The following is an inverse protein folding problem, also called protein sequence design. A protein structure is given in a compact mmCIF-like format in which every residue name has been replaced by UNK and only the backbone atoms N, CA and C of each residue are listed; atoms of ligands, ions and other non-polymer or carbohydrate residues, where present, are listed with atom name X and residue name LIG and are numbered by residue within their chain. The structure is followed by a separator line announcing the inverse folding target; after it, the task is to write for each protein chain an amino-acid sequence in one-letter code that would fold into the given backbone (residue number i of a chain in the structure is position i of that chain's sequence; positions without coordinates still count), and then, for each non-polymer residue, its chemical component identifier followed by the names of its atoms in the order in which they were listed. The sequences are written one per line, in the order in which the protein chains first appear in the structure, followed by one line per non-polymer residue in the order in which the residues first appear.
data_IF_241855614260
#
_entry.id   IF_241855614260
#
_cell.length_a   1.000
_cell.length_b   1.000
_cell.length_c   1.000
_cell.angle_alpha   90.00
_cell.angle_beta   90.00
_cell.angle_gamma   90.00
#
_symmetry.space_group_name_H-M   'P 1'
#
loop_
_entity.id
_entity.type
_entity.pdbx_description
1 polymer ?
#
# COMPACT_ATOMS: atom_id res chain seq x y z
N UNK A 1 47.70 -72.33 -26.38
CA UNK A 1 46.54 -72.73 -25.12
C UNK A 1 46.63 -71.50 -24.49
N UNK A 2 45.45 -70.55 -24.74
CA UNK A 2 44.92 -69.03 -23.88
C UNK A 2 43.93 -69.64 -23.15
N UNK A 3 44.09 -69.01 -21.89
CA UNK A 3 43.33 -69.55 -20.74
C UNK A 3 42.53 -67.58 -20.76
N UNK A 4 41.06 -68.02 -21.05
CA UNK A 4 40.35 -66.50 -20.81
C UNK A 4 40.15 -66.72 -19.41
N UNK A 5 40.69 -65.41 -18.23
CA UNK A 5 39.63 -64.89 -17.26
C UNK A 5 38.53 -64.26 -17.25
N UNK A 6 37.32 -64.58 -17.17
CA UNK A 6 36.55 -64.13 -16.86
C UNK A 6 36.31 -63.34 -15.87
N UNK A 7 36.37 -61.94 -15.70
CA UNK A 7 36.57 -60.92 -14.85
C UNK A 7 34.40 -60.23 -14.45
N UNK A 8 34.47 -61.20 -12.90
CA UNK A 8 32.98 -60.62 -12.92
C UNK A 8 32.75 -59.58 -12.06
N UNK A 9 32.41 -58.16 -12.29
CA UNK A 9 32.38 -56.97 -12.19
C UNK A 9 30.64 -57.10 -10.92
N UNK A 10 30.71 -57.09 -9.87
CA UNK A 10 29.58 -56.50 -8.84
C UNK A 10 28.97 -55.76 -9.45
N UNK A 11 27.38 -55.37 -9.80
CA UNK A 11 26.54 -54.66 -10.09
C UNK A 11 26.00 -53.79 -8.43
N UNK A 12 26.54 -52.58 -8.19
CA UNK A 12 26.69 -51.55 -6.89
C UNK A 12 24.86 -51.34 -7.70
N UNK A 13 24.07 -51.72 -6.87
CA UNK A 13 22.55 -50.65 -6.90
C UNK A 13 22.73 -49.84 -6.18
N UNK A 14 23.26 -48.27 -6.75
CA UNK A 14 22.85 -47.07 -6.31
C UNK A 14 21.11 -47.13 -6.57
N UNK A 15 20.47 -46.81 -5.45
CA UNK A 15 19.35 -46.36 -5.13
C UNK A 15 19.15 -45.12 -4.84
N UNK A 16 18.96 -44.17 -5.99
CA UNK A 16 18.84 -42.72 -6.16
C UNK A 16 17.47 -42.33 -5.34
N UNK A 17 17.34 -42.34 -4.06
CA UNK A 17 16.29 -41.33 -3.65
C UNK A 17 15.73 -40.26 -4.34
N UNK A 18 15.31 -40.10 -5.31
CA UNK A 18 14.53 -38.69 -5.75
C UNK A 18 13.92 -37.89 -4.85
N UNK A 19 14.35 -37.83 -3.79
CA UNK A 19 13.28 -36.32 -2.98
C UNK A 19 12.67 -35.30 -3.94
N UNK A 20 11.48 -35.72 -4.06
CA UNK A 20 10.53 -34.81 -5.17
C UNK A 20 10.25 -33.80 -4.13
N UNK A 21 11.12 -32.73 -4.41
CA UNK A 21 11.21 -30.88 -3.76
C UNK A 21 9.29 -31.25 -3.95
N UNK A 22 8.04 -31.15 -3.44
CA UNK A 22 7.26 -30.77 -3.75
C UNK A 22 7.67 -29.18 -3.70
N UNK A 23 7.59 -28.76 -5.16
CA UNK A 23 7.45 -27.60 -5.30
C UNK A 23 6.03 -26.92 -4.33
N UNK A 24 6.41 -26.27 -3.30
CA UNK A 24 5.53 -25.63 -2.47
C UNK A 24 4.52 -24.54 -3.42
N UNK A 25 2.70 -25.26 -3.79
CA UNK A 25 2.35 -24.72 -4.41
C UNK A 25 1.49 -23.27 -4.13
N UNK A 26 1.87 -22.11 -5.04
CA UNK A 26 1.53 -21.05 -4.92
C UNK A 26 -0.03 -21.46 -4.21
N UNK A 27 -0.10 -20.62 -3.25
CA UNK A 27 -1.51 -20.79 -2.38
C UNK A 27 -2.66 -19.99 -3.66
N UNK A 28 -3.74 -20.46 -4.15
CA UNK A 28 -4.43 -19.60 -5.15
C UNK A 28 -4.61 -18.50 -4.50
N UNK A 29 -4.90 -17.40 -5.00
CA UNK A 29 -5.15 -16.53 -4.49
C UNK A 29 -6.80 -16.43 -4.33
N UNK A 30 -7.51 -16.10 -3.05
CA UNK A 30 -9.29 -16.56 -3.03
C UNK A 30 -9.71 -15.36 -4.10
N UNK A 31 -10.61 -15.69 -4.26
CA UNK A 31 -11.56 -14.78 -6.14
C UNK A 31 -11.92 -13.50 -5.53
N UNK A 32 -12.00 -12.55 -6.19
CA UNK A 32 -12.06 -11.01 -5.68
C UNK A 32 -13.38 -11.11 -6.22
N UNK A 33 -14.57 -10.41 -5.84
CA UNK A 33 -15.35 -9.25 -6.09
C UNK A 33 -15.12 -7.79 -6.39
N UNK A 34 -15.32 -7.22 -7.70
CA UNK A 34 -14.88 -5.68 -7.88
C UNK A 34 -16.61 -5.29 -8.18
N UNK A 35 -16.76 -3.93 -7.44
CA UNK A 35 -17.49 -3.28 -7.33
C UNK A 35 -17.40 -1.37 -7.52
N UNK A 36 -18.79 -0.94 -7.90
CA UNK A 36 -18.52 0.51 -8.18
C UNK A 36 -19.53 1.12 -7.06
N UNK A 37 -18.97 2.20 -6.08
CA UNK A 37 -20.02 2.90 -5.44
C UNK A 37 -19.66 4.51 -5.36
N UNK A 38 -21.13 4.77 -6.30
CA UNK A 38 -21.40 6.04 -6.54
C UNK A 38 -21.95 7.21 -5.18
N UNK A 39 -21.01 8.14 -4.68
CA UNK A 39 -21.40 8.88 -4.03
C UNK A 39 -21.85 10.32 -4.20
N UNK A 40 -23.35 10.28 -4.51
CA UNK A 40 -23.77 11.38 -4.84
C UNK A 40 -23.71 12.75 -4.05
N UNK A 41 -23.55 14.16 -4.89
CA UNK A 41 -22.83 15.18 -4.10
C UNK A 41 -22.32 15.38 -3.04
N UNK A 42 -20.87 14.65 -3.64
CA UNK A 42 -19.81 14.65 -2.45
C UNK A 42 -19.16 15.94 -2.70
N UNK A 43 -19.43 16.80 -1.31
CA UNK A 43 -18.65 18.37 -0.82
C UNK A 43 -17.45 17.81 -0.34
N UNK A 44 -15.71 18.43 -1.00
CA UNK A 44 -14.58 18.32 -0.68
C UNK A 44 -14.64 19.52 0.14
N UNK A 45 -13.42 19.47 1.24
CA UNK A 45 -12.77 20.22 2.13
C UNK A 45 -12.47 21.89 1.43
N UNK A 46 -12.23 21.65 0.45
CA UNK A 46 -12.16 22.63 -0.24
C UNK A 46 -13.18 23.41 -0.79
N UNK A 47 -14.33 22.91 -0.14
CA UNK A 47 -15.91 23.79 -0.17
C UNK A 47 -16.13 23.56 -2.31
N UNK A 48 -15.58 22.33 -2.99
CA UNK A 48 -15.93 22.48 -3.99
C UNK A 48 -16.56 21.08 -4.06
N UNK A 49 -17.60 20.85 -5.19
CA UNK A 49 -18.27 19.42 -4.98
C UNK A 49 -18.02 18.47 -6.18
N UNK A 50 -18.26 17.41 -6.07
CA UNK A 50 -19.06 16.21 -7.79
C UNK A 50 -20.18 16.23 -7.58
N UNK A 51 -21.21 16.32 -8.27
CA UNK A 51 -22.74 15.41 -8.70
C UNK A 51 -22.19 14.26 -8.33
N UNK A 52 -21.64 13.36 -8.71
CA UNK A 52 -20.85 12.11 -8.52
C UNK A 52 -19.35 12.09 -8.30
N UNK A 53 -19.19 11.23 -7.29
CA UNK A 53 -17.97 10.26 -6.98
C UNK A 53 -17.96 9.46 -6.97
N UNK A 54 -17.37 8.13 -8.04
CA UNK A 54 -17.10 6.84 -8.20
C UNK A 54 -15.80 6.59 -7.24
N UNK A 55 -16.51 5.49 -6.32
CA UNK A 55 -15.58 4.60 -5.90
C UNK A 55 -14.93 3.02 -6.25
N UNK A 56 -13.94 2.50 -6.63
CA UNK A 56 -13.86 1.50 -7.42
C UNK A 56 -13.06 0.70 -6.04
N UNK A 57 -13.55 -0.91 -5.66
CA UNK A 57 -13.44 -1.24 -4.95
C UNK A 57 -13.25 -2.40 -5.29
N UNK A 58 -12.31 -3.51 -5.00
CA UNK A 58 -12.07 -4.89 -4.65
C UNK A 58 -12.58 -5.70 -3.49
N UNK A 59 -13.04 -6.57 -3.27
CA UNK A 59 -13.57 -7.53 -1.84
C UNK A 59 -13.08 -8.93 -2.06
N UNK A 60 -12.70 -9.70 -0.82
CA UNK A 60 -12.54 -10.66 -0.76
C UNK A 60 -13.33 -11.40 0.60
N UNK A 61 -14.23 -12.56 0.15
CA UNK A 61 -14.76 -12.97 1.66
C UNK A 61 -16.10 -12.15 1.52
N UNK A 62 -16.60 -12.89 3.01
CA UNK A 62 -17.71 -12.32 3.18
C UNK A 62 -18.01 -11.40 4.69
N UNK A 63 -19.04 -10.78 4.88
CA UNK A 63 -19.38 -9.79 6.12
C UNK A 63 -20.04 -10.71 7.31
N UNK A 64 -19.53 -10.92 7.85
CA UNK A 64 -20.18 -11.75 9.17
C UNK A 64 -20.62 -10.56 10.53
N UNK A 65 -21.82 -11.13 11.44
CA UNK A 65 -22.39 -10.07 12.26
C UNK A 65 -22.37 -11.01 13.11
N UNK A 66 -22.97 -10.08 14.09
CA UNK A 66 -23.44 -10.35 15.40
C UNK A 66 -24.71 -10.21 15.78
N UNK A 67 -25.08 -10.58 16.57
CA UNK A 67 -26.62 -10.50 16.91
C UNK A 67 -27.31 -9.37 16.89
N UNK A 68 -26.50 -8.17 17.16
CA UNK A 68 -26.85 -6.90 16.84
C UNK A 68 -26.61 -6.56 15.71
N UNK A 69 -26.80 -7.16 14.55
CA UNK A 69 -26.33 -6.49 13.43
C UNK A 69 -24.82 -5.82 13.04
N UNK A 70 -23.84 -5.95 14.12
CA UNK A 70 -22.60 -5.14 13.67
C UNK A 70 -21.65 -6.10 13.16
N UNK A 71 -20.90 -5.70 11.88
CA UNK A 71 -19.94 -6.33 11.29
C UNK A 71 -18.44 -6.70 12.18
N UNK A 72 -18.45 -8.32 12.16
CA UNK A 72 -17.23 -8.36 13.00
C UNK A 72 -15.87 -8.66 12.81
N UNK A 73 -16.18 -8.79 10.75
CA UNK A 73 -15.15 -9.33 10.59
C UNK A 73 -13.97 -8.88 9.37
N UNK A 74 -14.83 -7.41 8.98
CA UNK A 74 -14.52 -6.37 7.99
C UNK A 74 -13.06 -5.72 8.38
N UNK A 75 -11.92 -6.37 7.63
CA UNK A 75 -10.62 -5.11 7.14
C UNK A 75 -10.63 -4.47 6.33
N UNK A 76 -9.89 -3.18 6.27
CA UNK A 76 -10.10 -2.14 5.30
C UNK A 76 -8.42 -2.14 4.96
N UNK A 77 -7.63 -2.48 3.83
CA UNK A 77 -6.69 -2.06 3.56
C UNK A 77 -6.66 -0.97 2.30
N UNK A 78 -5.55 -0.22 2.47
CA UNK A 78 -5.54 1.40 2.14
C UNK A 78 -3.83 1.67 1.45
N UNK A 79 -4.04 1.23 0.19
CA UNK A 79 -2.93 1.43 -1.01
C UNK A 79 -2.15 3.13 -0.56
N UNK A 80 -0.87 2.89 -1.28
CA UNK A 80 -0.18 3.89 -1.22
C UNK A 80 -0.66 4.96 -2.25
N UNK A 81 0.87 6.00 -2.35
CA UNK A 81 0.74 6.98 -3.85
C UNK A 81 0.92 6.50 -4.62
N UNK A 82 -0.06 6.32 -6.08
CA UNK A 82 0.66 6.04 -7.51
C UNK A 82 -0.40 4.55 -7.31
N UNK A 83 -0.78 3.98 -6.05
CA UNK A 83 -1.21 2.43 -5.98
C UNK A 83 -2.56 2.55 -6.44
N UNK A 84 -3.37 1.18 -6.17
CA UNK A 84 -4.58 0.74 -6.26
C UNK A 84 -4.90 -0.07 -4.92
N UNK A 85 -6.10 -0.51 -4.73
CA UNK A 85 -6.76 -2.00 -4.19
C UNK A 85 -6.02 -3.03 -4.42
N UNK A 86 -5.78 -2.78 -6.06
CA UNK A 86 -5.47 -4.71 -6.53
C UNK A 86 -3.91 -4.53 -6.39
N UNK A 87 -3.04 -3.89 -5.82
CA UNK A 87 -1.62 -4.01 -5.21
C UNK A 87 -1.68 -4.97 -4.29
N UNK A 88 -2.77 -5.13 -3.16
CA UNK A 88 -3.03 -6.11 -2.41
C UNK A 88 -3.41 -7.65 -2.84
N UNK A 89 -3.58 -7.67 -4.00
CA UNK A 89 -3.58 -9.04 -4.12
C UNK A 89 -2.09 -10.02 -4.79
N UNK A 90 -1.22 -9.26 -4.79
CA UNK A 90 -0.27 -9.63 -5.36
C UNK A 90 1.26 -10.80 -4.31
N UNK A 91 1.03 -11.90 -5.28
CA UNK A 91 1.68 -12.88 -4.29
C UNK A 91 2.36 -12.84 -2.66
N UNK A 92 3.20 -11.66 -2.84
CA UNK A 92 4.03 -11.21 -1.58
C UNK A 92 3.35 -10.77 -0.63
N UNK A 93 1.59 -10.31 -0.78
CA UNK A 93 0.95 -9.35 0.15
C UNK A 93 -0.39 -10.93 0.38
N UNK A 94 -1.02 -10.92 -0.66
CA UNK A 94 -2.64 -11.78 -0.57
C UNK A 94 -1.95 -13.23 -0.05
N UNK A 95 -0.61 -13.70 -1.25
CA UNK A 95 0.09 -14.67 -0.98
C UNK A 95 0.89 -15.60 0.55
N UNK A 96 0.38 -14.16 1.32
CA UNK A 96 1.01 -14.33 2.79
C UNK A 96 -0.11 -13.90 3.75
N UNK A 97 -1.17 -13.56 3.29
CA UNK A 97 -2.10 -13.17 4.61
C UNK A 97 -3.85 -13.59 4.06
N UNK A 98 -3.91 -13.83 2.84
CA UNK A 98 -5.48 -14.11 2.93
C UNK A 98 -5.65 -15.37 2.81
N UNK A 99 -5.02 -16.79 1.95
CA UNK A 99 -5.28 -17.49 2.00
C UNK A 99 -5.50 -18.60 3.18
N UNK A 100 -6.44 -20.05 3.05
CA UNK A 100 -6.79 -20.66 3.94
C UNK A 100 -5.34 -20.77 4.84
N UNK A 101 -6.02 -20.56 6.42
CA UNK A 101 -5.27 -20.31 7.67
C UNK A 101 -4.52 -19.81 7.73
N UNK A 102 -3.87 -18.71 6.85
CA UNK A 102 -3.59 -16.79 7.15
C UNK A 102 -4.02 -16.43 7.90
N UNK A 103 -3.06 -15.18 8.45
CA UNK A 103 -4.05 -14.18 9.56
C UNK A 103 -5.44 -13.25 8.78
N UNK A 104 -5.11 -13.02 7.68
CA UNK A 104 -6.44 -12.67 6.60
C UNK A 104 -7.05 -13.17 6.31
N UNK A 105 -6.97 -14.46 6.62
CA UNK A 105 -8.52 -16.00 5.62
C UNK A 105 -9.54 -15.75 4.77
N UNK A 106 -9.27 -15.51 3.81
CA UNK A 106 -10.77 -14.38 2.96
C UNK A 106 -11.69 -15.82 2.94
N UNK A 107 -11.91 -17.13 3.97
CA UNK A 107 -12.83 -17.81 4.49
C UNK A 107 -13.50 -17.32 5.58
N UNK A 108 -12.56 -16.17 6.27
CA UNK A 108 -12.82 -16.01 7.66
C UNK A 108 -12.99 -14.64 7.65
N UNK A 109 -12.41 -13.43 7.35
CA UNK A 109 -12.81 -12.36 6.85
C UNK A 109 -13.02 -11.49 5.62
N UNK A 110 -13.66 -10.35 6.16
CA UNK A 110 -14.19 -9.65 4.93
C UNK A 110 -13.44 -8.69 4.66
N UNK A 111 -12.58 -9.06 3.63
CA UNK A 111 -11.30 -7.56 2.76
C UNK A 111 -11.92 -7.13 2.50
N UNK A 112 -11.62 -5.63 2.09
CA UNK A 112 -11.96 -4.12 1.39
C UNK A 112 -11.31 -3.66 1.02
N UNK A 113 -10.80 -3.32 -0.29
CA UNK A 113 -9.30 -2.70 -1.01
C UNK A 113 -10.24 -2.08 -1.87
N UNK A 114 -10.28 -0.45 -1.24
CA UNK A 114 -10.93 0.49 -2.32
C UNK A 114 -9.58 0.92 -2.88
N UNK A 115 -9.77 1.49 -4.22
CA UNK A 115 -9.03 2.93 -4.71
C UNK A 115 -9.85 4.09 -4.07
N UNK A 116 -8.58 4.77 -4.00
CA UNK A 116 -8.82 6.37 -3.30
C UNK A 116 -9.35 7.08 -4.51
N UNK A 117 -9.52 8.65 -4.07
CA UNK A 117 -9.89 9.26 -5.09
C UNK A 117 -8.68 9.45 -5.44
N UNK A 118 -8.81 9.86 -6.88
CA UNK A 118 -7.70 10.31 -7.97
C UNK A 118 -7.02 8.81 -8.39
N UNK A 119 -7.34 7.70 -8.33
CA UNK A 119 -6.61 6.39 -8.27
C UNK A 119 -6.89 5.47 -8.86
N UNK A 120 -6.57 4.55 -9.22
CA UNK A 120 -7.38 3.51 -10.43
C UNK A 120 -8.28 3.52 -11.33
N UNK A 121 -9.51 2.96 -10.62
CA UNK A 121 -11.12 3.13 -11.33
C UNK A 121 -11.63 4.20 -10.54
N UNK A 122 -11.27 4.65 -9.40
CA UNK A 122 -12.20 5.41 -8.72
C UNK A 122 -12.08 6.93 -9.53
N UNK A 123 -13.03 8.06 -9.32
CA UNK A 123 -12.96 9.31 -10.19
C UNK A 123 -11.87 10.17 -10.00
N UNK A 124 -11.20 10.34 -10.83
CA UNK A 124 -9.62 11.07 -10.71
C UNK A 124 -9.78 12.29 -12.46
N UNK A 125 -8.44 12.95 -12.22
CA UNK A 125 -8.68 14.27 -12.96
C UNK A 125 -8.55 13.60 -14.78
N UNK A 126 -7.97 12.66 -15.11
CA UNK A 126 -8.02 12.28 -16.09
C UNK A 126 -9.63 11.52 -16.42
N UNK A 127 -10.11 11.64 -15.61
CA UNK A 127 -11.69 10.87 -15.99
C UNK A 127 -12.19 12.21 -16.87
N UNK A 128 -11.65 13.45 -17.16
CA UNK A 128 -12.19 14.54 -18.08
C UNK A 128 -12.54 16.00 -17.74
N UNK A 129 -11.74 16.07 -16.12
CA UNK A 129 -12.18 17.14 -15.78
C UNK A 129 -10.92 18.09 -15.43
N UNK A 130 -9.62 17.06 -15.80
CA UNK A 130 -8.70 17.23 -15.91
C UNK A 130 -8.27 18.31 -14.46
N UNK A 131 -7.56 19.40 -14.54
CA UNK A 131 -7.04 20.67 -13.82
C UNK A 131 -8.36 21.33 -12.70
N UNK A 132 -9.43 21.24 -13.79
CA UNK A 132 -10.62 21.16 -12.66
C UNK A 132 -11.47 20.33 -12.07
N UNK A 133 -10.77 19.08 -11.81
CA UNK A 133 -10.99 18.15 -10.58
C UNK A 133 -10.80 18.74 -9.42
N UNK A 134 -12.09 18.55 -8.21
CA UNK A 134 -11.60 19.20 -7.04
C UNK A 134 -10.29 18.57 -6.19
N UNK A 135 -9.89 20.05 -5.63
CA UNK A 135 -8.79 19.70 -4.60
C UNK A 135 -9.06 18.79 -3.68
N UNK A 136 -8.84 17.56 -3.80
CA UNK A 136 -9.12 16.64 -2.32
C UNK A 136 -8.09 16.18 -1.69
N UNK A 137 -8.09 16.11 -0.80
CA UNK A 137 -7.23 15.87 0.74
C UNK A 137 -7.28 14.49 1.61
N UNK A 138 -6.37 14.13 2.46
CA UNK A 138 -6.94 12.39 3.28
C UNK A 138 -8.02 12.52 3.93
N UNK A 139 -8.23 13.81 4.24
CA UNK A 139 -9.83 13.68 4.83
C UNK A 139 -10.86 13.35 3.84
N UNK A 140 -10.52 13.83 2.65
CA UNK A 140 -12.05 13.72 1.73
C UNK A 140 -12.01 12.31 1.93
N UNK A 141 -10.66 11.42 1.08
CA UNK A 141 -10.59 10.56 0.77
C UNK A 141 -10.81 9.37 2.12
N UNK A 142 -10.58 9.52 3.16
CA UNK A 142 -10.92 8.63 4.13
C UNK A 142 -12.98 8.82 4.47
N UNK A 143 -13.16 10.47 4.38
CA UNK A 143 -14.73 10.36 4.69
C UNK A 143 -15.41 9.57 3.06
N UNK A 144 -14.95 9.69 2.23
CA UNK A 144 -15.35 8.55 0.57
C UNK A 144 -15.51 7.11 1.19
N UNK A 145 -14.30 7.00 1.56
CA UNK A 145 -14.00 5.29 1.92
C UNK A 145 -15.34 4.93 3.19
N UNK A 146 -15.12 6.24 4.14
CA UNK A 146 -16.58 5.66 5.31
C UNK A 146 -18.06 5.95 4.82
N UNK A 147 -18.28 6.61 3.73
CA UNK A 147 -19.60 6.36 2.70
C UNK A 147 -19.89 5.38 2.19
N UNK A 148 -18.27 4.58 1.20
CA UNK A 148 -18.40 3.03 0.81
C UNK A 148 -18.60 1.98 1.60
N UNK A 149 -18.12 2.10 2.81
CA UNK A 149 -18.52 1.07 3.93
C UNK A 149 -19.84 1.14 4.77
N UNK A 150 -19.97 2.55 4.76
CA UNK A 150 -21.68 2.47 5.33
C UNK A 150 -22.60 1.89 4.82
N UNK A 151 -22.78 3.12 3.42
CA UNK A 151 -23.73 2.88 2.54
C UNK A 151 -23.39 2.17 1.46
N UNK A 152 -22.68 1.46 0.81
CA UNK A 152 -22.41 0.72 -0.42
C UNK A 152 -22.29 -0.75 0.08
N UNK A 153 -21.58 -0.60 0.94
CA UNK A 153 -21.22 -2.71 1.88
C UNK A 153 -21.52 -2.62 3.05
N UNK A 154 -22.80 -1.71 3.56
CA UNK A 154 -23.60 -2.39 4.81
C UNK A 154 -22.27 -2.37 5.90
N UNK A 155 -21.14 -2.22 5.58
CA UNK A 155 -19.70 -2.07 7.56
C UNK A 155 -20.23 -0.82 8.24
N UNK A 156 -20.54 -1.36 9.45
CA UNK A 156 -20.98 -0.38 10.06
C UNK A 156 -19.91 -0.26 11.58
N UNK A 157 -18.98 -1.46 11.06
CA UNK A 157 -17.67 -1.71 11.74
C UNK A 157 -16.67 -2.47 11.25
N UNK A 158 -15.27 -2.05 11.58
CA UNK A 158 -14.22 -2.76 11.00
C UNK A 158 -13.23 -3.62 12.00
N UNK A 159 -13.21 -4.77 11.89
CA UNK A 159 -12.06 -5.56 12.61
C UNK A 159 -10.84 -5.04 12.69
N UNK A 160 -10.24 -3.91 11.25
CA UNK A 160 -8.98 -3.75 11.00
C UNK A 160 -9.02 -2.81 10.00
N UNK A 161 -7.93 -1.96 10.22
CA UNK A 161 -7.81 -0.99 9.11
C UNK A 161 -6.51 -0.84 9.24
N UNK A 162 -5.63 -1.13 8.14
CA UNK A 162 -4.42 -1.47 7.82
C UNK A 162 -4.30 -0.25 6.63
N UNK A 163 -2.91 -0.01 6.04
CA UNK A 163 -2.88 0.50 5.05
C UNK A 163 -1.05 0.57 5.25
N UNK A 164 -1.03 1.06 3.70
CA UNK A 164 0.87 1.26 3.61
C UNK A 164 1.10 2.61 2.92
N UNK A 165 2.15 3.05 2.94
CA UNK A 165 2.48 4.48 2.68
C UNK A 165 1.25 5.86 3.25
N UNK A 166 0.95 6.14 2.24
CA UNK A 166 -0.35 7.22 2.18
C UNK A 166 -1.57 6.32 2.82
N UNK A 167 -1.77 4.88 2.47
CA UNK A 167 -2.59 4.43 3.32
C UNK A 167 -2.73 4.18 4.61
N UNK A 168 -1.29 4.40 5.23
CA UNK A 168 -0.70 4.36 6.92
C UNK A 168 -0.96 5.69 7.26
N UNK A 169 -0.83 6.57 6.48
CA UNK A 169 -1.47 8.10 6.80
C UNK A 169 -2.96 7.91 6.56
N UNK A 170 -3.53 7.70 5.81
CA UNK A 170 -5.28 7.09 5.88
C UNK A 170 -5.75 6.37 7.29
N UNK A 171 -4.65 5.26 7.89
CA UNK A 171 -5.09 4.89 8.77
C UNK A 171 -5.25 5.61 10.22
N UNK A 172 -3.82 6.40 10.47
CA UNK A 172 -4.30 7.74 11.33
C UNK A 172 -5.42 8.70 11.48
N UNK A 173 -5.80 8.88 10.12
CA UNK A 173 -7.10 9.92 9.62
C UNK A 173 -8.23 9.20 10.25
N UNK A 174 -8.18 7.54 10.09
CA UNK A 174 -9.18 6.83 10.40
C UNK A 174 -9.89 6.64 11.86
N UNK A 175 -8.36 6.40 12.29
CA UNK A 175 -8.57 6.13 14.10
C UNK A 175 -8.80 7.24 14.43
N UNK A 176 -8.43 8.81 13.88
CA UNK A 176 -8.72 10.27 15.08
C UNK A 176 -10.25 10.68 14.60
N UNK A 177 -10.03 10.62 13.22
CA UNK A 177 -12.37 10.80 13.16
C UNK A 177 -13.28 9.87 13.17
N UNK A 178 -12.61 8.71 13.30
CA UNK A 178 -13.69 7.53 13.47
C UNK A 178 -13.62 6.45 15.02
N UNK A 179 -13.24 7.08 16.01
CA UNK A 179 -12.80 6.38 16.80
C UNK A 179 -12.97 5.39 17.44
N UNK A 180 -14.21 4.92 17.33
CA UNK A 180 -14.98 3.82 17.73
C UNK A 180 -15.29 2.57 16.73
N UNK A 181 -14.74 3.57 15.32
CA UNK A 181 -15.67 2.31 14.35
C UNK A 181 -14.58 1.14 13.88
N UNK A 182 -13.39 1.07 14.42
CA UNK A 182 -12.35 -0.16 14.18
C UNK A 182 -11.53 -0.84 15.54
N UNK A 183 -11.29 -2.09 15.41
CA UNK A 183 -10.71 -2.95 16.95
C UNK A 183 -9.31 -2.23 16.90
N UNK A 184 -8.91 -2.55 15.30
CA UNK A 184 -7.28 -2.10 15.62
C UNK A 184 -6.90 -1.45 14.55
N UNK A 185 -5.87 -0.73 14.29
CA UNK A 185 -4.83 0.11 13.47
C UNK A 185 -3.56 -0.58 13.00
N UNK A 186 -3.01 -0.78 12.39
CA UNK A 186 -2.21 -1.12 11.56
C UNK A 186 -1.55 -0.12 10.60
N UNK A 187 -0.58 0.74 10.95
CA UNK A 187 -0.30 2.05 9.96
C UNK A 187 1.11 1.40 8.88
N UNK A 188 1.73 1.81 8.47
CA UNK A 188 2.78 0.87 7.73
C UNK A 188 3.71 1.90 6.88
N UNK A 189 4.73 2.53 6.84
CA UNK A 189 5.69 3.30 6.35
C UNK A 189 4.97 4.40 6.73
N UNK A 190 4.85 5.03 7.19
CA UNK A 190 4.45 7.12 7.04
C UNK A 190 4.81 7.17 8.50
N UNK A 191 5.03 8.86 8.47
CA UNK A 191 5.11 9.54 10.04
C UNK A 191 4.17 10.26 10.26
N UNK A 192 3.56 10.26 12.04
CA UNK A 192 2.34 10.47 12.18
C UNK A 192 2.08 12.09 12.49
N UNK A 193 3.03 12.50 11.84
CA UNK A 193 2.76 13.78 11.39
C UNK A 193 2.61 14.91 10.62
N UNK A 194 2.66 16.36 9.89
CA UNK A 194 2.84 17.00 9.64
C UNK A 194 4.41 16.65 8.49
N UNK A 195 3.52 16.50 7.26
CA UNK A 195 4.76 16.47 5.94
C UNK A 195 5.71 17.39 5.80
N UNK A 196 6.97 17.16 6.46
CA UNK A 196 7.70 18.36 6.43
C UNK A 196 9.36 17.93 6.00
N UNK A 197 10.47 18.69 6.08
CA UNK A 197 11.42 18.39 5.07
C UNK A 197 11.58 17.55 4.15
N UNK A 198 12.71 16.76 3.94
CA UNK A 198 13.08 16.13 2.66
C UNK A 198 11.96 15.40 2.20
N UNK A 199 10.56 14.81 2.79
CA UNK A 199 9.38 14.64 2.73
C UNK A 199 8.87 15.51 1.80
N UNK A 200 8.64 16.40 2.04
CA UNK A 200 8.11 18.15 1.61
C UNK A 200 8.86 17.90 0.08
N UNK A 201 10.22 18.62 0.12
CA UNK A 201 10.88 18.70 -0.65
C UNK A 201 10.86 17.79 -2.29
N UNK A 202 10.77 16.66 -1.59
CA UNK A 202 10.54 15.79 -2.94
C UNK A 202 9.55 15.82 -3.14
N UNK A 203 7.96 15.75 -2.97
CA UNK A 203 6.66 16.07 -3.18
C UNK A 203 6.89 17.71 -3.58
N UNK A 204 7.38 18.66 -3.46
CA UNK A 204 7.68 19.79 -4.02
C UNK A 204 8.05 19.22 -5.44
N UNK A 205 9.51 19.10 -5.60
CA UNK A 205 9.72 18.66 -6.89
C UNK A 205 9.32 18.12 -7.78
N UNK A 206 8.42 17.05 -7.49
CA UNK A 206 7.54 15.89 -8.38
C UNK A 206 6.45 16.77 -9.16
N UNK A 207 5.73 17.88 -7.86
CA UNK A 207 4.24 18.87 -8.32
C UNK A 207 5.00 20.06 -9.62
N UNK A 208 6.38 20.36 -8.92
CA UNK A 208 6.87 21.41 -10.23
C UNK A 208 7.19 21.26 -11.06
N UNK A 209 7.97 20.09 -11.24
CA UNK A 209 8.38 19.40 -12.53
C UNK A 209 7.03 19.33 -13.57
N UNK A 210 5.93 19.00 -13.06
CA UNK A 210 4.78 18.57 -14.02
C UNK A 210 4.35 20.02 -14.34
N UNK A 211 4.02 20.94 -12.96
CA UNK A 211 3.62 22.68 -13.10
C UNK A 211 4.65 22.93 -14.44
N UNK A 212 6.12 23.15 -14.04
CA UNK A 212 6.47 24.11 -14.51
C UNK A 212 6.72 23.50 -16.44
N UNK A 213 6.50 22.35 -16.70
CA UNK A 213 6.61 21.86 -18.01
C UNK A 213 5.24 22.79 -19.03
N UNK A 214 6.19 23.04 -20.31
CA UNK A 214 5.54 23.57 -21.17
C UNK A 214 4.27 22.57 -22.00
N UNK A 215 4.43 21.67 -22.12
CA UNK A 215 3.54 20.61 -22.93
C UNK A 215 2.31 20.36 -21.57
N UNK A 216 2.38 20.84 -20.40
CA UNK A 216 1.44 20.80 -19.06
C UNK A 216 -0.18 21.30 -19.31
N UNK A 217 0.22 22.66 -20.01
CA UNK A 217 -0.24 23.24 -20.69
C UNK A 217 -1.45 23.77 -19.30
N UNK A 218 -1.07 24.08 -18.08
CA UNK A 218 -2.04 24.09 -17.48
C UNK A 218 -3.02 22.89 -16.50
N UNK A 219 -2.97 21.61 -17.26
CA UNK A 219 -3.24 20.46 -17.62
C UNK A 219 -4.56 20.39 -18.62
N UNK A 220 -4.27 21.35 -19.22
CA UNK A 220 -5.03 20.80 -20.56
C UNK A 220 -4.43 20.44 -21.78
N UNK A 221 -3.99 19.18 -21.45
CA UNK A 221 -2.81 19.11 -22.61
C UNK A 221 -3.54 16.92 -23.49
N UNK A 222 -3.01 17.59 -24.84
CA UNK A 222 -3.74 16.22 -25.40
C UNK A 222 -2.89 15.11 -25.48
N UNK A 223 -1.14 15.14 -25.10
CA UNK A 223 -0.07 14.52 -25.26
C UNK A 223 0.76 14.45 -23.96
N UNK A 224 0.99 13.60 -23.34
CA UNK A 224 1.39 13.63 -21.69
C UNK A 224 2.82 14.34 -21.85
N UNK A 225 2.71 15.03 -20.36
CA UNK A 225 3.94 15.81 -20.81
C UNK A 225 5.31 14.94 -20.30
N UNK A 226 5.78 14.20 -21.09
CA UNK A 226 7.03 13.36 -20.80
C UNK A 226 8.13 13.11 -19.88
N UNK A 227 8.64 14.81 -20.59
CA UNK A 227 9.88 15.44 -19.54
C UNK A 227 9.61 15.38 -17.95
N UNK A 228 8.56 15.98 -17.85
CA UNK A 228 7.94 16.03 -16.21
C UNK A 228 7.46 14.51 -15.63
N UNK A 229 7.02 14.32 -16.69
CA UNK A 229 6.37 12.70 -15.92
C UNK A 229 7.86 11.68 -15.65
N UNK A 230 9.11 11.77 -16.40
CA UNK A 230 9.93 10.93 -16.25
C UNK A 230 10.91 11.79 -14.84
N UNK A 231 11.00 12.75 -15.10
CA UNK A 231 11.61 13.66 -13.64
C UNK A 231 10.76 13.20 -12.44
N UNK A 232 9.48 13.32 -12.40
CA UNK A 232 8.74 12.49 -11.35
C UNK A 232 9.01 10.99 -10.99
N UNK A 233 9.02 10.47 -12.20
CA UNK A 233 9.57 9.18 -11.67
C UNK A 233 10.88 8.82 -10.96
N UNK A 234 12.05 9.46 -11.40
CA UNK A 234 13.05 9.82 -11.14
C UNK A 234 13.07 9.74 -9.57
N UNK A 235 12.31 10.87 -9.11
CA UNK A 235 12.42 11.20 -7.51
C UNK A 235 11.43 10.31 -7.00
N UNK A 236 10.66 9.55 -7.69
CA UNK A 236 9.71 8.65 -6.84
C UNK A 236 10.38 6.96 -6.38
N UNK A 237 11.20 6.73 -7.83
CA UNK A 237 12.18 5.80 -7.91
C UNK A 237 13.55 5.94 -6.54
N UNK A 238 13.82 7.41 -6.57
CA UNK A 238 15.10 7.30 -5.63
C UNK A 238 14.64 7.55 -4.35
N UNK A 239 13.05 8.17 -3.81
CA UNK A 239 12.77 8.08 -2.90
C UNK A 239 12.68 6.60 -1.99
N UNK A 240 12.12 5.86 -2.76
CA UNK A 240 11.28 4.32 -2.34
C UNK A 240 12.44 3.57 -2.48
N UNK A 241 13.79 3.81 -3.39
CA UNK A 241 14.58 2.52 -3.39
C UNK A 241 15.50 2.43 -1.92
N UNK A 242 16.17 1.04 -2.14
CA UNK A 242 17.08 0.69 -1.20
C UNK A 242 18.60 0.38 -1.37
N UNK A 243 19.17 0.71 -1.17
CA UNK A 243 20.87 1.00 -1.95
C UNK A 243 21.33 0.31 -1.63
N UNK A 244 21.15 -1.34 -0.90
CA UNK A 244 21.87 -2.34 0.18
C UNK A 244 21.36 -3.19 -1.41
N UNK A 245 19.88 -3.29 -1.91
CA UNK A 245 19.17 -4.16 -2.67
C UNK A 245 19.83 -3.73 -4.16
N UNK A 246 19.55 -2.30 -4.21
CA UNK A 246 19.78 -2.05 -5.56
C UNK A 246 21.38 -2.19 -6.21
N UNK A 247 22.16 -2.07 -4.90
CA UNK A 247 23.75 -2.51 -5.35
C UNK A 247 24.27 -4.17 -5.27
N UNK A 248 23.31 -4.76 -4.41
CA UNK A 248 23.33 -6.36 -4.78
C UNK A 248 22.45 -6.89 -6.22
N UNK A 249 21.55 -6.13 -6.83
CA UNK A 249 20.93 -6.30 -7.76
C UNK A 249 21.20 -5.90 -9.17
N UNK A 250 21.54 -4.85 -9.12
CA UNK A 250 22.54 -3.71 -10.03
C UNK A 250 23.87 -4.00 -9.53
N UNK A 251 24.91 -4.41 -10.10
CA UNK A 251 26.47 -4.38 -9.28
C UNK A 251 26.92 -4.06 -10.15
N UNK A 252 26.72 -3.55 -11.31
CA UNK A 252 27.72 -2.97 -12.72
C UNK A 252 26.69 -1.62 -13.10
N UNK A 253 27.76 -0.38 -13.67
CA UNK A 253 27.16 0.61 -14.20
C UNK A 253 25.66 -0.10 -15.70
N UNK A 254 26.10 -0.96 -16.36
CA UNK A 254 25.20 -1.20 -17.27
C UNK A 254 23.99 -1.64 -16.89
N UNK A 255 24.31 -2.44 -15.70
CA UNK A 255 23.09 -3.36 -15.17
C UNK A 255 22.21 -2.08 -14.71
N UNK A 256 22.84 -1.31 -13.84
CA UNK A 256 22.16 0.11 -13.33
C UNK A 256 21.35 0.81 -14.51
N UNK A 257 22.20 1.46 -15.38
CA UNK A 257 21.84 2.07 -16.79
C UNK A 257 20.35 1.67 -17.34
N UNK A 258 20.81 0.30 -17.73
CA UNK A 258 19.36 -0.58 -18.36
C UNK A 258 18.38 -0.82 -17.68
N UNK A 259 18.68 -0.53 -16.21
CA UNK A 259 17.23 -1.08 -14.87
C UNK A 259 16.75 0.25 -15.57
N UNK A 260 17.45 1.42 -15.47
CA UNK A 260 16.38 2.67 -15.36
C UNK A 260 15.52 2.93 -17.02
N UNK A 261 16.71 2.36 -18.09
CA UNK A 261 15.51 2.77 -19.26
C UNK A 261 14.11 1.66 -19.17
N UNK A 262 14.59 0.28 -18.75
CA UNK A 262 13.57 -0.53 -18.53
C UNK A 262 12.15 -0.16 -17.69
N UNK A 263 12.46 0.32 -16.35
CA UNK A 263 11.77 1.34 -15.17
C UNK A 263 10.86 2.16 -16.02
N UNK A 264 11.58 2.94 -16.99
CA UNK A 264 10.42 4.29 -18.09
C UNK A 264 9.61 3.44 -18.83
N UNK A 265 10.19 2.62 -19.41
CA UNK A 265 9.07 1.76 -20.69
C UNK A 265 7.71 1.07 -19.49
N UNK A 266 7.95 0.47 -18.60
CA UNK A 266 7.20 0.19 -18.00
C UNK A 266 6.01 1.28 -17.13
N UNK A 267 6.51 2.15 -16.44
CA UNK A 267 6.01 3.28 -15.62
C UNK A 267 5.39 4.09 -16.23
N UNK A 268 6.10 4.70 -17.41
CA UNK A 268 5.20 5.81 -18.33
C UNK A 268 4.00 4.99 -18.71
N UNK A 269 3.63 4.29 -18.94
CA UNK A 269 2.48 3.78 -19.36
C UNK A 269 1.40 3.85 -18.68
N UNK A 270 0.48 4.58 -19.23
CA UNK A 270 -1.00 4.81 -18.41
C UNK A 270 -0.80 5.72 -17.52
N UNK A 271 0.56 6.35 -17.40
CA UNK A 271 0.75 7.61 -16.13
C UNK A 271 0.19 8.76 -17.32
N UNK A 272 -0.75 9.69 -15.80
CA UNK A 272 -1.16 10.97 -16.07
C UNK A 272 -0.94 11.72 -15.22
N UNK A 273 -0.61 12.98 -15.68
CA UNK A 273 0.02 14.24 -15.25
C UNK A 273 -0.73 14.84 -13.96
N UNK A 274 -1.84 14.92 -14.07
CA UNK A 274 -2.66 15.35 -13.51
C UNK A 274 -3.27 14.84 -12.05
N UNK A 275 -3.27 13.31 -12.73
CA UNK A 275 -3.67 12.56 -11.88
C UNK A 275 -2.65 12.33 -10.48
N UNK A 276 -1.49 12.32 -11.03
CA UNK A 276 -0.17 12.37 -10.18
C UNK A 276 0.68 13.39 -9.64
N UNK A 277 -0.08 14.82 -10.10
CA UNK A 277 0.07 15.23 -9.86
C UNK A 277 -1.24 15.98 -8.07
N UNK A 278 -2.22 15.47 -8.42
CA UNK A 278 -3.35 15.38 -7.70
C UNK A 278 -2.94 14.37 -6.33
N UNK A 279 -2.44 13.32 -6.73
CA UNK A 279 -2.09 12.13 -5.63
C UNK A 279 -1.34 12.78 -4.79
N UNK A 280 0.23 13.16 -5.51
CA UNK A 280 0.97 13.97 -4.25
C UNK A 280 0.64 15.10 -3.47
N UNK A 281 -0.17 15.85 -3.84
CA UNK A 281 -0.75 16.99 -3.30
C UNK A 281 -1.77 16.70 -2.16
N UNK A 282 -2.58 15.64 -2.33
CA UNK A 282 -3.47 15.13 -1.55
C UNK A 282 -3.32 15.14 -0.08
N UNK A 283 -1.87 15.25 0.27
CA UNK A 283 -0.85 15.00 1.32
C UNK A 283 -0.72 16.37 2.13
N UNK A 284 -0.94 17.51 1.46
CA UNK A 284 -1.10 19.06 1.43
C UNK A 284 -1.18 19.36 2.82
N UNK A 285 -2.46 18.83 3.29
CA UNK A 285 -3.21 19.06 5.15
C UNK A 285 -3.02 18.10 6.31
N UNK A 286 -2.12 16.86 5.39
CA UNK A 286 -1.67 15.50 6.75
C UNK A 286 -0.90 16.43 7.52
N UNK A 287 -1.35 16.64 9.26
CA UNK A 287 -1.40 16.53 10.57
C UNK A 287 -2.07 16.05 11.55
N UNK A 288 -1.37 13.65 11.64
CA UNK A 288 -2.75 13.94 13.09
C UNK A 288 -2.16 14.17 14.02
N UNK A 289 -0.96 14.74 14.29
CA UNK A 289 0.34 14.86 15.41
C UNK A 289 -0.89 15.46 16.75
N UNK A 290 -1.82 16.60 16.35
CA UNK A 290 -2.65 17.15 17.78
C UNK A 290 -3.82 16.07 18.07
N UNK A 291 -4.03 15.09 17.21
CA UNK A 291 -5.13 14.50 17.18
C UNK A 291 -4.57 12.73 17.71
N UNK A 292 -3.48 12.56 17.55
CA UNK A 292 -3.33 11.37 18.03
C UNK A 292 -3.66 10.28 19.34
N UNK A 293 -4.24 11.33 20.50
CA UNK A 293 -4.69 11.03 21.30
C UNK A 293 -6.33 10.68 21.54
N UNK A 294 -6.69 10.61 20.10
CA UNK A 294 -8.45 10.54 19.80
C UNK A 294 -8.89 9.02 20.17
N UNK A 295 -7.26 8.61 19.20
CA UNK A 295 -7.15 6.92 18.97
C UNK A 295 -7.85 6.22 19.66
N UNK A 296 -8.77 5.59 19.88
CA UNK A 296 -9.44 4.43 21.27
C UNK A 296 -8.76 3.11 20.20
N UNK A 297 -8.43 2.85 19.22
CA UNK A 297 -7.93 1.49 19.44
C UNK A 297 -6.35 1.63 19.11
N UNK A 298 -5.92 0.23 19.75
CA UNK A 298 -4.92 -0.40 19.86
C UNK A 298 -3.87 -0.44 18.53
N UNK A 299 -2.85 0.40 18.39
CA UNK A 299 -1.99 1.01 17.10
C UNK A 299 -0.51 -0.21 17.41
N UNK A 300 -0.19 -0.38 15.94
CA UNK A 300 0.95 -1.57 15.56
C UNK A 300 1.71 -0.68 14.58
N UNK A 301 2.37 0.38 14.82
CA UNK A 301 3.10 1.41 13.68
C UNK A 301 4.34 0.22 12.94
N UNK A 302 4.34 0.46 11.91
CA UNK A 302 5.78 -0.40 11.15
C UNK A 302 6.03 0.35 10.84
N UNK A 303 7.70 0.29 10.85
CA UNK A 303 8.17 0.89 9.57
C UNK A 303 9.68 0.14 9.49
N UNK A 304 10.21 0.14 8.41
CA UNK A 304 11.94 -0.58 7.84
C UNK A 304 13.04 0.75 8.37
N UNK A 305 13.97 0.49 9.35
CA UNK A 305 14.77 0.77 8.94
C UNK A 305 16.15 1.33 7.88
N UNK A 306 15.76 0.67 6.74
CA UNK A 306 16.09 1.61 5.75
C UNK A 306 15.27 2.16 4.96
N UNK A 307 14.21 2.93 5.42
CA UNK A 307 13.26 3.65 4.49
C UNK A 307 13.39 4.93 4.60
N UNK A 308 13.62 5.17 2.84
CA UNK A 308 14.41 7.08 2.92
C UNK A 308 13.27 7.63 2.96
N UNK A 309 12.22 7.40 2.95
CA UNK A 309 11.17 8.43 2.88
C UNK A 309 10.60 8.76 4.02
N UNK A 310 10.50 7.71 5.16
CA UNK A 310 10.26 8.03 6.88
C UNK A 310 11.47 7.50 7.73
N UNK A 311 12.88 8.28 7.24
CA UNK A 311 13.72 8.11 8.09
C UNK A 311 13.87 7.31 9.65
N UNK A 312 14.21 6.20 9.94
CA UNK A 312 14.19 6.20 11.80
C UNK A 312 14.98 7.31 12.27
N UNK A 313 16.00 7.74 11.58
CA UNK A 313 17.04 8.78 12.64
C UNK A 313 16.33 9.79 12.74
N UNK A 314 15.16 10.45 12.47
CA UNK A 314 14.03 11.06 12.93
C UNK A 314 13.49 11.04 14.34
N UNK A 315 13.32 9.99 14.60
CA UNK A 315 12.99 9.78 16.00
C UNK A 315 11.37 10.52 15.84
N UNK A 316 11.23 10.54 15.16
CA UNK A 316 9.52 11.12 14.94
C UNK A 316 8.14 9.92 15.31
N UNK A 317 8.19 8.57 14.50
CA UNK A 317 7.43 7.81 15.14
C UNK A 317 7.11 7.01 16.60
N UNK A 318 8.46 6.87 17.46
CA UNK A 318 8.49 6.81 18.77
C UNK A 318 8.31 7.80 19.48
N UNK A 319 8.34 8.96 19.04
CA UNK A 319 7.94 10.03 20.16
C UNK A 319 6.06 9.88 19.89
N UNK A 320 5.69 9.95 18.82
CA UNK A 320 4.59 10.56 18.16
C UNK A 320 3.69 9.14 18.53
N UNK A 321 3.69 8.30 18.38
CA UNK A 321 3.15 7.00 19.04
C UNK A 321 2.85 6.95 20.55
N UNK A 322 3.62 7.11 21.35
CA UNK A 322 3.52 7.35 22.67
C UNK A 322 1.86 8.24 22.52
N UNK A 323 1.75 9.63 22.35
CA UNK A 323 0.38 9.85 22.26
C UNK A 323 -0.71 8.99 22.48
N UNK A 324 -0.95 7.81 21.12
CA UNK A 324 -1.81 6.97 21.42
C UNK A 324 -1.58 6.12 22.74
N UNK A 325 -2.92 6.16 23.44
CA UNK A 325 -3.20 5.21 24.36
C UNK A 325 -2.54 3.65 24.43
N UNK A 326 -2.86 3.02 23.60
CA UNK A 326 -2.61 1.81 23.24
C UNK A 326 -1.52 1.22 22.14
N UNK A 327 -0.79 2.46 21.26
CA UNK A 327 0.06 2.55 20.56
C UNK A 327 1.54 1.96 20.94
N UNK A 328 1.88 1.18 20.56
CA UNK A 328 3.38 0.61 19.57
C UNK A 328 4.13 0.73 18.51
N UNK A 329 5.21 1.24 18.34
CA UNK A 329 5.84 1.42 17.19
C UNK A 329 7.07 0.65 17.16
N UNK A 330 7.55 -0.61 16.02
CA UNK A 330 8.03 -1.26 15.65
C UNK A 330 9.11 -0.75 14.42
N UNK A 331 10.32 -0.81 14.70
CA UNK A 331 11.45 -0.78 13.53
C UNK A 331 11.86 -1.87 12.99
N UNK A 332 11.56 -2.51 11.60
CA UNK A 332 12.01 -3.59 11.52
C UNK A 332 13.79 -3.62 10.80
N UNK A 333 14.84 -4.35 11.49
CA UNK A 333 16.03 -4.53 11.33
C UNK A 333 16.38 -4.66 9.88
N UNK A 334 17.56 -3.66 9.22
CA UNK A 334 17.93 -4.44 7.61
C UNK A 334 18.18 -5.25 7.78
N UNK A 335 17.47 -6.00 6.45
CA UNK A 335 18.00 -7.06 5.89
C UNK A 335 18.04 -7.89 4.63
N UNK A 336 18.66 -8.52 4.35
CA UNK A 336 18.33 -9.22 2.65
C UNK A 336 16.85 -9.18 2.07
N UNK A 337 16.17 -9.14 2.79
CA UNK A 337 14.52 -9.19 2.24
C UNK A 337 13.88 -7.59 2.43
N UNK A 338 14.33 -6.64 3.14
CA UNK A 338 13.72 -5.46 3.48
C UNK A 338 14.18 -4.78 2.03
N UNK A 339 13.30 -3.96 1.48
CA UNK A 339 13.41 -3.21 0.12
C UNK A 339 13.42 -1.36 0.50
N UNK A 340 13.42 -1.12 1.61
CA UNK A 340 13.27 0.34 1.76
C UNK A 340 11.51 0.66 2.32
N UNK A 341 11.56 1.75 1.84
CA UNK A 341 9.91 2.34 1.72
C UNK A 341 9.09 1.49 1.07
N UNK A 342 9.77 0.40 0.40
CA UNK A 342 8.58 -0.85 -0.79
C UNK A 342 8.56 -2.16 0.74
N UNK A 343 9.41 -2.13 1.64
CA UNK A 343 9.51 -3.26 2.87
C UNK A 343 7.74 -3.35 3.11
N UNK A 344 6.94 -2.23 2.87
CA UNK A 344 5.74 -2.55 3.63
C UNK A 344 4.64 -3.49 3.17
N UNK A 345 5.07 -3.85 1.47
CA UNK A 345 4.49 -4.70 0.66
C UNK A 345 4.88 -5.70 0.93
N UNK A 346 5.41 -6.18 1.38
CA UNK A 346 6.47 -7.66 1.63
C UNK A 346 5.84 -8.17 3.39
N UNK A 347 4.74 -8.49 2.89
CA UNK A 347 3.97 -9.02 4.55
C UNK A 347 4.98 -10.65 4.90
N UNK A 348 5.28 -11.08 4.75
CA UNK A 348 6.18 -11.99 5.19
C UNK A 348 7.57 -11.27 5.88
N UNK A 349 7.40 -10.33 6.03
CA UNK A 349 8.65 -9.31 6.91
C UNK A 349 8.16 -8.84 8.13
N UNK A 350 7.08 -8.91 8.44
CA UNK A 350 6.57 -8.08 9.22
C UNK A 350 4.64 -8.17 9.92
N UNK A 351 4.40 -9.57 8.97
CA UNK A 351 3.36 -10.00 9.39
C UNK A 351 2.87 -10.98 10.65
N UNK A 352 3.93 -11.23 11.46
CA UNK A 352 3.97 -11.64 12.88
C UNK A 352 3.16 -10.59 13.75
N UNK A 353 3.84 -9.09 13.45
CA UNK A 353 3.32 -8.00 14.21
C UNK A 353 1.19 -8.03 13.75
N UNK A 354 1.13 -8.04 13.06
CA UNK A 354 -0.36 -8.03 12.61
C UNK A 354 -0.70 -9.33 13.18
N UNK A 355 -0.41 -10.81 13.64
CA UNK A 355 -0.85 -11.66 14.37
C UNK A 355 -0.98 -11.25 16.13
N UNK A 356 0.25 -10.59 16.17
CA UNK A 356 0.05 -9.78 18.01
C UNK A 356 -0.98 -9.10 17.96
N UNK A 357 -1.22 -8.08 17.08
CA UNK A 357 -1.92 -7.06 16.89
C UNK A 357 -3.70 -7.62 17.43
N UNK A 358 -3.80 -9.02 16.39
CA UNK A 358 -5.16 -9.77 15.96
C UNK A 358 -5.19 -10.10 17.39
N UNK A 359 -4.45 -10.82 18.15
CA UNK A 359 -4.37 -11.57 19.51
C UNK A 359 -4.54 -10.87 20.26
N UNK A 360 -3.77 -9.56 20.71
CA UNK A 360 -4.67 -8.51 21.32
C UNK A 360 -5.46 -8.03 21.53
N UNK A 361 -6.51 -7.50 20.24
CA UNK A 361 -7.66 -7.35 20.18
C UNK A 361 -9.08 -7.93 19.92
N UNK A 362 -8.57 -9.42 20.16
CA UNK A 362 -9.60 -10.96 20.15
C UNK A 362 -10.75 -10.13 21.27
N UNK A 363 -12.07 -10.79 20.85
CA UNK A 363 -13.40 -10.87 21.33
C UNK A 363 -13.72 -11.54 21.59
#
# INVERSE_FOLDING_TARGET
MFRFLVRVFPWLLVLLFLQERRAAGQVPTPATTEGDFVVKNFQFRSSESLPELRLHYSTLGKPARDAQGRVTNAVLILHGTGGTGHQFLSPIFAGELFGPGQLLDAARYYIILPDGIGHGKSSKPSDGLHARFPQYDYDDMVAAHHRLLTEGLSVNHLRLVMGTSMGCMHSFVWGETYPGFMDALMPLACLPVQIAGRNRVWRKMVMDAIRNDPEWKGGEYSVEPQQALRTALDLLLIAGSAPLHMQKTLPTRDAADKYLDDYFKTRLEGLDANDLLYQVNASRNYDPSPQLGKILAPVSYINSADDFINPPELGVAEREIKKVKNGRSMLLPITDETRGHGTHTRAAVWKQYLGELLEKTAR
#
